data_IF_716178745262
#
_entry.id   IF_716178745262
#
_cell.length_a   1.000
_cell.length_b   1.000
_cell.length_c   1.000
_cell.angle_alpha   90.00
_cell.angle_beta   90.00
_cell.angle_gamma   90.00
#
_symmetry.space_group_name_H-M   'P 1'
#
loop_
_entity.id
_entity.type
_entity.pdbx_description
1 polymer ?
#
# COMPACT_ATOMS: atom_id res chain seq x y z
N UNK A 1 0.54 -5.55 7.01
CA UNK A 1 0.85 -4.64 6.57
C UNK A 1 0.85 -4.58 5.01
N UNK A 2 0.65 -4.35 3.74
CA UNK A 2 1.55 -4.90 2.97
C UNK A 2 2.08 -3.76 2.27
N UNK A 3 2.37 -4.00 1.15
CA UNK A 3 3.50 -2.89 0.09
C UNK A 3 3.32 -2.59 -1.13
N UNK A 4 3.59 -2.57 -2.35
CA UNK A 4 4.00 -2.34 -3.23
C UNK A 4 5.50 -2.35 -3.52
N UNK A 5 6.17 -3.09 -4.30
CA UNK A 5 7.32 -3.54 -3.99
C UNK A 5 8.31 -2.29 -5.15
N UNK A 6 7.20 -1.64 -5.70
CA UNK A 6 8.00 -0.53 -7.45
C UNK A 6 8.15 0.07 -6.56
N UNK A 7 6.88 0.86 -6.21
CA UNK A 7 6.31 2.17 -5.52
C UNK A 7 6.19 2.16 -3.86
N UNK A 8 6.53 1.01 -3.47
CA UNK A 8 6.26 1.62 -1.49
C UNK A 8 5.09 2.19 -1.70
N UNK A 9 3.99 1.87 -2.13
CA UNK A 9 2.95 2.39 -1.88
C UNK A 9 2.27 1.20 -1.05
N UNK A 10 1.59 1.44 0.45
CA UNK A 10 1.66 0.88 1.34
C UNK A 10 0.36 0.79 2.25
N UNK A 11 -0.47 -0.17 2.31
CA UNK A 11 -1.74 -0.85 3.07
C UNK A 11 -1.88 -1.23 4.23
N UNK A 12 -1.55 -0.49 5.72
CA UNK A 12 -2.50 -1.05 6.67
C UNK A 12 -4.11 -1.24 7.03
N UNK A 13 -4.27 -2.75 7.30
CA UNK A 13 -5.63 -2.97 7.72
C UNK A 13 -5.41 -3.29 9.05
N UNK A 14 -6.36 -3.15 9.39
CA UNK A 14 -7.12 -3.00 10.92
C UNK A 14 -7.96 -3.63 11.43
N UNK A 15 -8.62 -4.49 12.08
CA UNK A 15 -9.52 -4.89 12.51
C UNK A 15 -9.65 -6.37 11.69
N UNK A 16 -9.11 -7.02 11.12
CA UNK A 16 -8.75 -8.76 10.54
C UNK A 16 -8.83 -9.36 11.05
N UNK A 17 -10.14 -10.19 11.68
CA UNK A 17 -10.58 -11.26 12.48
C UNK A 17 -10.53 -12.10 11.29
N UNK A 18 -10.52 -13.59 12.26
CA UNK A 18 -9.45 -14.95 11.52
C UNK A 18 -10.20 -15.04 10.47
N UNK A 19 -11.61 -15.13 10.85
CA UNK A 19 -12.93 -15.13 9.66
C UNK A 19 -12.87 -14.74 8.56
N UNK A 20 -12.22 -13.81 8.48
CA UNK A 20 -12.19 -12.31 7.54
C UNK A 20 -11.18 -13.43 6.42
N UNK A 21 -10.09 -13.90 6.89
CA UNK A 21 -9.10 -14.90 5.83
C UNK A 21 -9.38 -15.37 5.08
N UNK A 22 -11.22 -15.99 4.89
CA UNK A 22 -11.62 -16.47 3.87
C UNK A 22 -11.48 -16.08 2.66
N UNK A 23 -12.10 -14.70 3.00
CA UNK A 23 -12.37 -13.96 2.00
C UNK A 23 -11.17 -12.71 2.10
N UNK A 24 -10.16 -12.96 2.26
CA UNK A 24 -9.26 -11.81 2.46
C UNK A 24 -8.67 -11.14 0.97
N UNK A 25 -8.80 -12.20 -0.17
CA UNK A 25 -8.07 -11.46 -1.78
C UNK A 25 -9.39 -10.26 -1.66
N UNK A 26 -10.45 -10.58 -1.71
CA UNK A 26 -11.93 -9.46 -2.04
C UNK A 26 -11.70 -8.32 -0.69
N UNK A 27 -11.24 -8.40 0.44
CA UNK A 27 -11.74 -7.60 1.71
C UNK A 27 -10.00 -6.71 1.16
N UNK A 28 -9.11 -7.07 0.89
CA UNK A 28 -7.93 -6.66 0.79
C UNK A 28 -8.01 -5.60 -0.81
N UNK A 29 -8.60 -6.04 -1.58
CA UNK A 29 -9.12 -5.40 -2.79
C UNK A 29 -9.51 -4.41 -2.63
N UNK A 30 -10.83 -4.44 -1.89
CA UNK A 30 -11.58 -3.45 -1.64
C UNK A 30 -10.78 -2.26 -0.77
N UNK A 31 -9.99 -2.55 0.37
CA UNK A 31 -9.61 -1.60 1.45
C UNK A 31 -8.50 -0.76 0.14
N UNK A 32 -7.44 -1.58 -0.35
CA UNK A 32 -6.78 -1.27 -1.75
C UNK A 32 -7.45 0.05 -3.07
N UNK A 33 -8.60 -0.27 -3.01
CA UNK A 33 -9.17 0.45 -3.76
C UNK A 33 -10.02 1.59 -3.49
N UNK A 34 -10.09 1.50 -1.99
CA UNK A 34 -10.98 2.97 -1.03
C UNK A 34 -9.91 4.04 -0.70
N UNK A 35 -8.40 2.88 -0.26
CA UNK A 35 -7.08 4.00 -0.24
C UNK A 35 -6.72 4.63 -1.13
N UNK A 36 -6.91 3.90 -2.47
CA UNK A 36 -6.11 4.32 -3.61
C UNK A 36 -7.13 5.24 -4.06
N UNK A 37 -8.25 5.80 -3.56
CA UNK A 37 -9.02 6.54 -3.92
C UNK A 37 -9.04 7.83 -2.79
N UNK A 38 -8.78 7.40 -1.75
CA UNK A 38 -8.56 8.53 -0.72
C UNK A 38 -7.49 9.29 -1.11
N UNK A 39 -6.15 8.60 -1.85
CA UNK A 39 -5.06 9.06 -1.79
C UNK A 39 -5.16 9.83 -2.90
N UNK A 40 -6.02 10.06 -3.86
CA UNK A 40 -5.95 10.34 -5.26
C UNK A 40 -5.16 9.72 -6.20
N UNK A 41 -4.84 8.50 -6.09
CA UNK A 41 -3.98 7.74 -7.21
C UNK A 41 -4.74 7.06 -8.33
N UNK A 42 -6.44 7.14 -8.18
CA UNK A 42 -7.09 6.79 -8.89
C UNK A 42 -8.35 7.64 -8.53
N UNK A 43 -9.58 8.05 -9.45
CA UNK A 43 -10.89 7.81 -9.55
C UNK A 43 -11.54 7.00 -9.79
N UNK A 44 -13.20 7.04 -9.91
CA UNK A 44 -13.62 6.14 -9.90
C UNK A 44 -13.94 5.49 -11.33
N UNK A 45 -13.57 6.19 -12.19
CA UNK A 45 -14.17 5.59 -14.00
C UNK A 45 -12.63 4.51 -13.87
N UNK A 46 -11.27 4.67 -13.25
CA UNK A 46 -9.77 3.57 -13.17
C UNK A 46 -10.36 2.51 -12.33
N UNK A 47 -11.30 2.14 -11.47
CA UNK A 47 -11.70 1.13 -10.59
C UNK A 47 -12.13 0.00 -11.32
N UNK A 48 -12.66 -0.13 -12.57
CA UNK A 48 -13.03 -1.33 -13.17
C UNK A 48 -11.35 -2.35 -14.18
N UNK A 49 -10.50 -1.13 -14.06
CA UNK A 49 -9.19 -1.16 -15.05
C UNK A 49 -8.21 -1.71 -13.39
N UNK A 50 -8.04 -0.97 -12.52
CA UNK A 50 -7.54 -1.86 -11.15
C UNK A 50 -7.55 -3.23 -10.86
N UNK A 51 -9.01 -3.45 -10.99
CA UNK A 51 -9.21 -4.73 -10.36
C UNK A 51 -9.13 -5.93 -11.44
N UNK A 52 -9.48 -5.56 -13.20
CA UNK A 52 -8.71 -6.49 -14.13
C UNK A 52 -7.06 -6.69 -13.55
N UNK A 53 -6.19 -5.49 -13.51
CA UNK A 53 -4.83 -5.81 -13.85
C UNK A 53 -4.38 -6.32 -12.49
N UNK A 54 -4.60 -5.91 -11.25
CA UNK A 54 -4.92 -6.64 -10.07
C UNK A 54 -5.01 -8.54 -10.12
N UNK A 55 -6.07 -8.72 -10.92
CA UNK A 55 -5.68 -10.17 -11.02
C UNK A 55 -6.36 -10.55 -10.03
N UNK A 56 -6.07 -11.78 -9.74
CA UNK A 56 -5.49 -12.71 -8.64
C UNK A 56 -5.00 -12.73 -7.43
N UNK A 57 -5.24 -11.65 -6.22
CA UNK A 57 -4.64 -11.88 -5.09
C UNK A 57 -4.11 -12.81 -4.84
N UNK A 58 -2.72 -13.98 -4.59
CA UNK A 58 -1.86 -15.09 -3.72
C UNK A 58 -1.30 -14.24 -2.91
N UNK A 59 -1.03 -15.22 -1.65
CA UNK A 59 -0.10 -14.81 -0.76
C UNK A 59 0.89 -15.81 -1.11
N UNK A 60 2.39 -15.10 -1.73
CA UNK A 60 3.30 -15.71 -1.78
C UNK A 60 4.37 -15.68 -0.17
N UNK A 61 5.35 -16.57 -0.56
CA UNK A 61 7.06 -16.76 0.31
C UNK A 61 7.06 -15.67 -0.03
N UNK A 62 8.20 -15.19 1.16
CA UNK A 62 8.91 -13.45 1.40
C UNK A 62 9.87 -13.67 0.12
N UNK A 63 10.49 -12.80 -1.02
CA UNK A 63 11.07 -13.32 -1.79
C UNK A 63 13.00 -12.76 -1.12
N UNK A 64 12.51 -12.08 0.01
CA UNK A 64 13.78 -11.26 0.75
C UNK A 64 14.41 -9.87 0.24
N UNK A 65 13.26 -9.06 -0.34
CA UNK A 65 13.66 -8.00 -0.91
C UNK A 65 14.26 -6.78 0.21
N UNK A 66 15.53 -6.74 0.47
CA UNK A 66 15.71 -6.32 1.64
C UNK A 66 15.15 -4.98 1.68
N UNK A 67 15.07 -4.24 0.37
CA UNK A 67 14.86 -2.75 0.79
C UNK A 67 13.07 -2.57 0.80
N UNK A 68 12.51 -3.76 0.20
CA UNK A 68 11.30 -3.54 0.69
C UNK A 68 11.08 -4.27 2.07
N UNK A 69 11.98 -5.15 2.51
CA UNK A 69 11.59 -4.91 4.59
C UNK A 69 12.36 -4.09 5.02
N UNK A 70 13.01 -3.34 4.59
CA UNK A 70 13.62 -1.74 5.31
C UNK A 70 12.58 -1.21 5.62
N UNK A 71 11.99 -0.69 4.01
CA UNK A 71 10.99 0.52 4.19
C UNK A 71 9.50 -0.23 4.62
N UNK A 72 9.23 -1.68 4.87
CA UNK A 72 8.12 -1.83 5.68
C UNK A 72 8.14 -1.88 6.98
N UNK A 73 9.52 -2.22 7.62
CA UNK A 73 10.06 -1.65 9.30
C UNK A 73 9.39 -0.11 9.73
N UNK A 74 10.50 0.48 8.90
CA UNK A 74 10.20 2.00 8.93
C UNK A 74 8.54 2.65 9.02
N UNK A 75 7.78 1.82 8.08
CA UNK A 75 6.67 2.48 7.95
C UNK A 75 5.76 1.64 8.95
N UNK A 76 6.10 0.60 9.71
CA UNK A 76 5.44 0.45 10.63
C UNK A 76 5.82 0.90 11.77
N UNK A 77 7.41 1.65 12.06
CA UNK A 77 7.78 2.76 12.81
C UNK A 77 6.48 3.47 13.20
N UNK A 78 6.43 4.58 11.68
CA UNK A 78 5.78 5.61 11.52
C UNK A 78 4.56 5.31 12.25
N UNK A 79 3.53 3.85 11.63
CA UNK A 79 2.43 4.10 11.90
C UNK A 79 2.40 3.61 13.40
N UNK A 80 2.98 3.41 14.26
CA UNK A 80 3.16 2.70 16.03
C UNK A 80 2.97 4.35 16.53
N UNK A 81 3.84 5.22 15.70
CA UNK A 81 4.20 6.89 16.22
C UNK A 81 3.14 7.47 15.65
N UNK A 82 2.43 7.11 14.50
CA UNK A 82 0.93 7.75 14.60
C UNK A 82 -0.08 7.54 15.52
N UNK A 83 -0.48 6.11 15.49
CA UNK A 83 -1.20 5.49 16.31
C UNK A 83 -1.45 6.59 18.06
N UNK A 84 -0.11 6.02 18.33
CA UNK A 84 0.11 6.89 19.63
C UNK A 84 0.33 8.49 19.67
N UNK A 85 0.57 8.89 19.20
CA UNK A 85 1.49 10.51 19.09
C UNK A 85 -0.35 11.08 18.32
N UNK A 86 -0.92 10.94 17.52
CA UNK A 86 -1.91 11.74 16.48
C UNK A 86 -2.81 11.47 17.26
N UNK A 87 -2.93 10.10 17.45
CA UNK A 87 -4.83 9.40 17.39
C UNK A 87 -4.66 9.28 19.16
N UNK A 88 -3.72 9.31 20.20
CA UNK A 88 -3.49 8.73 21.54
C UNK A 88 -4.11 7.16 21.88
N UNK A 89 -4.16 6.36 21.19
CA UNK A 89 -4.03 5.02 21.08
C UNK A 89 -4.74 4.26 19.18
N UNK A 90 -4.77 3.38 19.26
CA UNK A 90 -5.09 2.58 18.37
C UNK A 90 -6.80 2.38 17.95
N UNK A 91 -7.35 2.48 18.91
CA UNK A 91 -9.09 2.66 19.34
C UNK A 91 -9.19 4.18 18.38
N UNK A 92 -8.70 4.96 18.32
CA UNK A 92 -9.01 6.36 18.17
C UNK A 92 -8.62 6.83 16.29
N UNK A 93 -7.80 6.09 15.85
CA UNK A 93 -6.99 6.05 14.81
C UNK A 93 -8.15 5.94 13.51
N UNK A 94 -7.76 7.17 12.50
CA UNK A 94 -8.17 7.61 11.39
C UNK A 94 -7.36 6.25 10.01
N UNK A 95 -7.43 5.32 10.46
CA UNK A 95 -6.50 4.26 9.56
C UNK A 95 -6.35 4.91 8.05
N UNK A 96 -7.55 5.47 7.55
CA UNK A 96 -7.47 5.88 6.04
C UNK A 96 -6.05 7.04 5.90
N UNK A 97 -6.68 7.98 6.87
CA UNK A 97 -5.39 8.94 7.43
C UNK A 97 -4.17 8.68 7.27
N UNK A 98 -3.97 7.76 8.71
CA UNK A 98 -2.43 6.96 8.51
C UNK A 98 -2.05 6.38 7.43
N UNK A 99 -2.49 6.22 6.53
CA UNK A 99 -1.85 5.24 5.70
C UNK A 99 -1.93 6.08 5.20
N UNK A 100 -2.57 7.74 4.21
CA UNK A 100 -2.16 8.61 2.70
C UNK A 100 -1.21 9.52 3.51
N UNK A 101 -0.69 9.34 5.74
CA UNK A 101 0.54 10.35 5.78
C UNK A 101 1.71 9.66 5.38
N UNK A 102 1.75 8.12 5.64
CA UNK A 102 3.02 7.04 5.19
C UNK A 102 3.35 6.90 4.15
N UNK A 103 1.86 7.30 3.29
CA UNK A 103 2.62 6.87 1.79
C UNK A 103 3.23 8.03 1.32
N UNK A 104 2.61 9.30 1.52
CA UNK A 104 3.19 10.68 1.30
C UNK A 104 4.38 10.81 1.79
N UNK A 105 5.28 10.11 2.88
CA UNK A 105 6.63 9.78 2.90
C UNK A 105 7.69 9.42 1.82
N UNK A 106 8.43 10.45 1.85
CA UNK A 106 9.87 10.06 1.10
C UNK A 106 10.17 8.90 1.18
N UNK A 107 10.77 8.01 0.42
CA UNK A 107 11.30 6.49 0.71
C UNK A 107 12.86 6.70 -0.09
N UNK A 108 13.97 6.50 0.67
CA UNK A 108 15.23 6.10 0.17
C UNK A 108 15.33 5.11 -0.98
N UNK A 109 14.57 3.95 -0.78
CA UNK A 109 14.74 2.67 -1.65
C UNK A 109 13.69 2.76 -2.69
N UNK A 110 13.13 4.45 -3.28
CA UNK A 110 11.66 4.21 -4.39
C UNK A 110 13.05 5.59 -5.39
N UNK A 111 11.95 5.90 -6.30
CA UNK A 111 12.39 6.90 -7.70
C UNK A 111 12.56 6.35 -8.71
N UNK A 112 13.14 6.65 -9.66
CA UNK A 112 12.77 6.90 -11.32
C UNK A 112 14.33 6.54 -11.93
N UNK A 113 14.81 6.65 -11.60
CA UNK A 113 16.94 6.69 -11.19
C UNK A 113 17.34 7.97 -11.40
N UNK A 114 16.43 8.81 -11.87
CA UNK A 114 16.29 10.40 -11.93
C UNK A 114 16.39 11.14 -10.54
N UNK A 115 15.66 10.48 -9.86
CA UNK A 115 15.38 11.23 -8.39
C UNK A 115 16.26 9.59 -7.20
N UNK A 116 16.83 10.40 -6.66
CA UNK A 116 17.54 9.58 -5.45
C UNK A 116 15.99 8.87 -4.20
N UNK A 117 14.67 9.66 -4.49
CA UNK A 117 13.94 9.22 -3.32
C UNK A 117 12.79 9.10 -3.91
N UNK A 118 11.39 8.11 -3.92
CA UNK A 118 10.77 7.86 -4.19
C UNK A 118 9.15 8.92 -3.18
N UNK A 119 8.71 8.58 -4.17
CA UNK A 119 7.09 8.88 -3.00
C UNK A 119 5.61 7.99 -3.23
N UNK A 120 5.44 7.28 -2.74
CA UNK A 120 4.63 6.56 -2.31
C UNK A 120 3.69 6.90 -3.69
N UNK A 121 2.58 7.79 -3.23
CA UNK A 121 1.13 8.05 -3.81
C UNK A 121 1.54 8.64 -5.40
N UNK A 122 2.56 9.46 -5.69
CA UNK A 122 2.97 10.17 -7.12
C UNK A 122 3.44 8.81 -7.36
N UNK A 123 4.48 7.83 -7.20
CA UNK A 123 4.94 6.55 -7.90
C UNK A 123 3.75 5.92 -8.36
N UNK A 124 2.82 5.47 -7.15
CA UNK A 124 1.53 4.97 -7.73
C UNK A 124 0.69 5.16 -8.54
N UNK A 125 0.51 6.71 -8.75
CA UNK A 125 -0.42 7.27 -9.27
C UNK A 125 0.30 7.10 -10.88
N UNK A 126 1.86 7.68 -11.35
CA UNK A 126 2.81 7.08 -12.53
C UNK A 126 2.44 5.85 -12.85
N UNK A 127 2.92 5.02 -12.29
CA UNK A 127 2.50 3.51 -12.29
C UNK A 127 0.87 2.91 -13.22
N UNK A 128 -0.25 3.35 -12.29
CA UNK A 128 -1.16 3.29 -12.96
C UNK A 128 -1.34 3.97 -14.06
N UNK A 129 -1.44 5.22 -13.95
CA UNK A 129 -1.36 5.58 -15.33
C UNK A 129 -0.66 5.06 -16.70
N UNK A 130 0.75 4.25 -16.19
CA UNK A 130 1.66 3.32 -17.46
C UNK A 130 0.81 2.21 -18.01
N UNK A 131 -0.21 1.84 -16.63
CA UNK A 131 -0.68 0.53 -17.04
C UNK A 131 -1.98 0.57 -17.94
N UNK A 132 -2.57 1.79 -18.24
CA UNK A 132 -3.05 2.01 -19.53
C UNK A 132 -2.10 0.80 -20.99
N UNK A 133 -0.97 0.11 -20.04
CA UNK A 133 0.08 0.09 -21.60
C UNK A 133 0.72 -1.50 -20.78
N UNK A 134 0.68 -2.26 -19.80
CA UNK A 134 1.31 -3.46 -18.86
C UNK A 134 0.88 -3.51 -17.58
N UNK A 135 0.62 -4.76 -17.24
CA UNK A 135 -0.07 -5.54 -15.85
C UNK A 135 0.99 -5.13 -14.72
N UNK A 136 0.08 -4.80 -13.25
CA UNK A 136 0.83 -4.58 -12.01
C UNK A 136 0.70 -5.85 -11.67
N UNK A 137 2.09 -6.02 -10.69
CA UNK A 137 2.23 -7.42 -9.90
C UNK A 137 2.29 -6.62 -8.19
N UNK A 138 1.49 -7.37 -7.50
CA UNK A 138 1.56 -6.84 -6.24
C UNK A 138 2.19 -8.21 -5.31
N UNK A 139 3.47 -7.88 -4.89
CA UNK A 139 4.22 -8.68 -4.03
C UNK A 139 3.71 -8.50 -2.27
N UNK A 140 3.06 -9.87 -1.62
CA UNK A 140 2.64 -9.54 -0.36
C UNK A 140 4.28 -10.12 0.45
N UNK A 141 4.73 -9.09 1.64
CA UNK A 141 5.25 -9.41 2.61
C UNK A 141 4.23 -10.14 3.39
N UNK A 142 4.39 -11.35 4.60
CA UNK A 142 3.96 -10.94 5.95
C UNK A 142 5.28 -11.25 7.13
N UNK A 143 5.09 -10.22 8.19
CA UNK A 143 6.44 -10.07 9.15
C UNK A 143 5.65 -11.12 9.91
#
# INVERSE_FOLDING_TARGET
MFINNKTYYSLFLADILKKDLANFPELFLLNLIRQMLHDGVIDEQKIPLIKNVIGAITLARTNNDKKAIGTMNEFIYQFKVGCNWKYGGFYNIDLAELNASINDTLVGAGGDGKRNYGRPIRDMKLLVDSVSTDTLHLIIHEI
#
